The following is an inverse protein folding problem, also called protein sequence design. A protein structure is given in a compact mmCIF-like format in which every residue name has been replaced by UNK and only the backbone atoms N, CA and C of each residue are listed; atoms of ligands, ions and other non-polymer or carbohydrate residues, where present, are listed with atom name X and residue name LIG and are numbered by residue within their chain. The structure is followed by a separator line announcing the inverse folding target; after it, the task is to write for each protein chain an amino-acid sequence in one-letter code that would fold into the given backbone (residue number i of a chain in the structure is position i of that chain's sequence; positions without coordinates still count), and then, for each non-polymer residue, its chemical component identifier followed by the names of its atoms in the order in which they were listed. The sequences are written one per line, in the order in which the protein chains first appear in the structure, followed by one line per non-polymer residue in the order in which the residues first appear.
data_IF_134406504218
#
_entry.id   IF_134406504218
#
_cell.length_a   1.000
_cell.length_b   1.000
_cell.length_c   1.000
_cell.angle_alpha   90.00
_cell.angle_beta   90.00
_cell.angle_gamma   90.00
#
_symmetry.space_group_name_H-M   'P 1'
#
loop_
_entity.id
_entity.type
_entity.pdbx_description
1 polymer ?
#
# COMPACT_ATOMS: atom_id res chain seq x y z
N UNK A 1 1.06 -21.72 25.68
CA UNK A 1 1.44 -19.86 24.99
C UNK A 1 -0.29 -19.86 23.97
N UNK A 2 0.32 -18.50 23.88
CA UNK A 2 -1.29 -17.59 23.15
C UNK A 2 -0.35 -15.96 22.50
N UNK A 3 -0.92 -16.08 21.47
CA UNK A 3 -0.54 -15.09 20.45
C UNK A 3 -1.60 -13.52 20.53
N UNK A 4 -0.84 -12.51 20.40
CA UNK A 4 -1.75 -11.27 20.92
C UNK A 4 -1.12 -10.73 19.59
N UNK A 5 -2.48 -10.00 18.72
CA UNK A 5 -1.67 -9.49 17.58
C UNK A 5 -2.50 -8.28 17.89
N UNK A 6 -1.72 -7.21 18.03
CA UNK A 6 -2.19 -5.87 18.21
C UNK A 6 -1.48 -4.74 17.15
N UNK A 7 -2.91 -4.14 16.16
CA UNK A 7 -2.29 -3.83 14.59
C UNK A 7 -3.48 -3.40 14.27
N UNK A 8 -3.60 -2.76 13.46
CA UNK A 8 -4.23 -2.79 11.78
C UNK A 8 -4.06 -2.90 10.64
N UNK A 9 -4.71 -3.00 9.56
CA UNK A 9 -4.07 -2.68 7.86
C UNK A 9 -3.74 -4.35 7.81
N UNK A 10 -3.34 -4.42 6.40
CA UNK A 10 -3.30 -5.99 5.79
C UNK A 10 -1.99 -6.49 6.21
N UNK A 11 -1.03 -5.99 7.27
CA UNK A 11 0.22 -6.56 7.77
C UNK A 11 -0.70 -7.45 8.91
N UNK A 12 -1.19 -6.76 9.91
CA UNK A 12 -2.37 -7.13 10.50
C UNK A 12 -3.12 -8.46 10.30
N UNK A 13 -3.70 -8.22 9.09
CA UNK A 13 -4.39 -9.43 8.56
C UNK A 13 -3.91 -10.22 7.92
N UNK A 14 -2.95 -10.31 7.37
CA UNK A 14 -2.18 -11.22 6.64
C UNK A 14 -1.37 -12.12 7.52
N UNK A 15 -0.83 -11.76 8.38
CA UNK A 15 -0.25 -12.38 9.88
C UNK A 15 -1.06 -12.90 10.63
N UNK A 16 -2.25 -12.67 10.35
CA UNK A 16 -2.80 -13.12 11.30
C UNK A 16 -3.43 -14.28 10.55
N UNK A 17 -3.98 -14.27 9.32
CA UNK A 17 -4.42 -15.13 8.49
C UNK A 17 -3.68 -16.27 8.48
N UNK A 18 -2.06 -16.12 8.58
CA UNK A 18 -0.93 -16.93 8.04
C UNK A 18 -0.82 -17.75 9.33
N UNK A 19 -0.83 -17.22 10.39
CA UNK A 19 -0.90 -17.83 12.10
C UNK A 19 -2.26 -18.76 12.50
N UNK A 20 -3.50 -18.12 11.88
CA UNK A 20 -4.58 -19.34 12.11
C UNK A 20 -4.56 -20.47 11.10
N UNK A 21 -3.61 -20.25 9.67
CA UNK A 21 -3.61 -21.79 8.91
C UNK A 21 -2.92 -22.52 9.07
N UNK A 22 -1.84 -21.97 9.72
CA UNK A 22 -0.13 -22.46 10.10
C UNK A 22 -0.48 -23.26 11.45
N UNK A 23 -0.93 -22.26 12.35
CA UNK A 23 -1.05 -22.99 13.90
C UNK A 23 -2.54 -23.06 14.24
N UNK A 24 -2.86 -24.08 13.85
CA UNK A 24 -4.73 -24.09 14.40
C UNK A 24 -5.08 -24.21 15.53
N UNK A 25 -3.98 -24.73 16.71
CA UNK A 25 -4.10 -25.13 18.06
C UNK A 25 -3.76 -23.43 19.02
N UNK A 26 -2.77 -23.14 18.28
CA UNK A 26 -2.57 -21.56 19.15
C UNK A 26 -3.74 -20.61 19.43
N UNK A 27 -4.27 -20.02 20.42
CA UNK A 27 -5.28 -19.37 20.54
C UNK A 27 -4.49 -17.96 20.25
N UNK A 28 -5.14 -16.94 19.42
CA UNK A 28 -5.26 -15.48 18.85
C UNK A 28 -5.71 -14.80 19.26
N UNK A 29 -5.15 -13.45 20.03
CA UNK A 29 -5.93 -12.25 20.82
C UNK A 29 -5.79 -11.41 19.94
N UNK A 30 -7.23 -10.47 19.69
CA UNK A 30 -6.97 -9.26 18.61
C UNK A 30 -6.64 -8.14 19.43
N UNK A 31 -5.93 -7.08 19.60
CA UNK A 31 -6.09 -5.61 19.71
C UNK A 31 -6.41 -4.53 18.65
N UNK A 32 -7.49 -4.28 18.73
CA UNK A 32 -7.23 -3.23 17.56
C UNK A 32 -6.23 -1.36 17.71
N UNK A 33 -6.61 -0.95 16.67
CA UNK A 33 -6.53 0.62 17.00
C UNK A 33 -7.29 1.16 17.05
N UNK A 34 -7.23 2.47 17.57
CA UNK A 34 -8.56 3.32 18.00
C UNK A 34 -9.29 3.74 16.81
N UNK A 35 -8.63 4.07 15.49
CA UNK A 35 -9.18 4.89 14.50
C UNK A 35 -9.79 3.66 13.83
N UNK A 36 -9.86 2.28 14.09
CA UNK A 36 -10.63 1.42 13.37
C UNK A 36 -11.44 0.89 13.45
N UNK A 37 -12.51 1.31 12.90
CA UNK A 37 -14.11 1.63 12.27
C UNK A 37 -14.77 -0.02 11.88
N UNK A 38 -13.92 -0.93 11.36
CA UNK A 38 -14.77 -2.15 10.49
C UNK A 38 -15.00 -2.25 9.60
N UNK A 39 -14.06 -0.73 8.55
CA UNK A 39 -14.96 -1.01 6.98
C UNK A 39 -13.30 -0.97 6.57
N UNK A 40 -13.63 -2.07 5.14
CA UNK A 40 -12.09 -1.96 4.52
C UNK A 40 -12.47 -0.66 3.30
N UNK A 41 -10.96 -0.46 3.33
CA UNK A 41 -10.46 0.87 2.49
C UNK A 41 -9.08 0.24 1.66
N UNK A 42 -8.38 0.99 1.07
CA UNK A 42 -7.06 0.76 0.89
C UNK A 42 -6.63 -0.33 1.13
N UNK A 43 -6.30 -0.18 2.63
CA UNK A 43 -6.37 -1.39 3.67
C UNK A 43 -7.48 -1.57 4.34
N UNK A 44 -7.17 -3.31 4.50
CA UNK A 44 -7.96 -4.21 5.19
C UNK A 44 -8.68 -3.82 6.82
N UNK A 45 -9.22 -3.85 7.38
CA UNK A 45 -9.88 -3.40 8.62
C UNK A 45 -9.59 -4.85 9.23
N UNK A 46 -8.75 -4.95 10.21
CA UNK A 46 -8.33 -5.50 11.03
C UNK A 46 -9.26 -6.39 12.05
N UNK A 47 -10.10 -5.27 12.83
CA UNK A 47 -11.18 -5.51 13.39
C UNK A 47 -12.18 -6.12 12.59
N UNK A 48 -12.76 -5.72 11.16
CA UNK A 48 -13.71 -6.51 10.67
C UNK A 48 -13.09 -8.15 10.16
N UNK A 49 -12.12 -7.82 9.61
CA UNK A 49 -11.49 -9.02 9.62
C UNK A 49 -11.55 -10.00 11.09
N UNK A 50 -11.24 -9.72 12.08
CA UNK A 50 -10.97 -10.67 13.20
C UNK A 50 -12.62 -10.87 13.79
N UNK A 51 -13.85 -10.02 13.67
CA UNK A 51 -15.13 -10.04 13.74
C UNK A 51 -15.56 -11.44 12.07
N UNK A 52 -15.36 -11.68 11.38
CA UNK A 52 -15.66 -12.38 10.43
C UNK A 52 -15.15 -13.49 10.47
N UNK A 53 -13.75 -13.69 11.63
CA UNK A 53 -13.27 -14.92 11.79
C UNK A 53 -13.56 -15.89 13.45
N UNK A 54 -14.64 -14.90 13.61
CA UNK A 54 -14.91 -14.84 15.48
C UNK A 54 -13.22 -14.85 15.84
N UNK A 55 -12.13 -14.13 16.20
CA UNK A 55 -11.20 -14.15 16.80
C UNK A 55 -11.67 -13.54 18.32
N UNK A 56 -11.06 -13.81 19.55
CA UNK A 56 -11.26 -13.30 20.43
C UNK A 56 -10.97 -11.50 20.50
N UNK A 57 -11.93 -10.74 20.91
CA UNK A 57 -11.21 -9.07 20.71
C UNK A 57 -11.13 -8.55 22.39
N UNK A 58 -9.59 -7.64 22.49
CA UNK A 58 -9.29 -7.48 24.16
C UNK A 58 -9.03 -5.77 24.10
N UNK A 59 -9.23 -5.71 24.69
CA UNK A 59 -8.46 -4.51 25.24
C UNK A 59 -6.73 -4.98 25.54
N UNK A 60 -6.09 -3.48 25.80
CA UNK A 60 -4.46 -4.10 26.03
C UNK A 60 -4.30 -3.71 26.97
N UNK A 61 -5.88 -3.06 27.96
CA UNK A 61 -5.13 -3.66 29.52
C UNK A 61 -5.55 -5.43 29.84
N UNK A 62 -6.10 -5.41 29.18
CA UNK A 62 -6.92 -7.25 29.46
C UNK A 62 -5.30 -8.26 29.20
N UNK A 63 -4.84 -7.67 28.36
CA UNK A 63 -3.32 -8.90 27.67
C UNK A 63 -2.23 -8.37 28.26
N UNK A 64 -2.50 -7.58 29.60
CA UNK A 64 -0.61 -7.69 30.18
C UNK A 64 -0.92 -8.65 31.23
N UNK A 65 -2.32 -9.08 31.78
CA UNK A 65 -1.90 -10.50 32.83
C UNK A 65 -1.77 -11.54 32.24
N UNK A 66 -1.59 -12.00 30.90
CA UNK A 66 -1.76 -13.21 30.04
C UNK A 66 -0.58 -13.39 30.46
N UNK A 67 -0.59 -14.57 31.30
CA UNK A 67 1.01 -15.53 31.20
C UNK A 67 1.08 -16.43 29.53
N UNK A 68 2.48 -16.54 29.43
CA UNK A 68 3.09 -17.18 28.63
C UNK A 68 2.21 -16.77 26.75
N UNK A 69 2.00 -15.46 26.41
CA UNK A 69 1.78 -14.71 25.76
C UNK A 69 2.89 -14.15 24.87
N UNK A 70 2.65 -14.24 23.52
CA UNK A 70 3.68 -13.76 22.74
C UNK A 70 2.97 -12.26 22.31
N UNK A 71 3.50 -11.30 22.76
CA UNK A 71 2.85 -10.14 21.51
C UNK A 71 3.43 -9.69 20.77
N UNK A 72 2.51 -9.05 19.36
CA UNK A 72 3.06 -8.97 18.52
C UNK A 72 2.10 -7.45 18.12
N UNK A 73 3.14 -5.96 17.92
CA UNK A 73 2.84 -5.23 17.37
C UNK A 73 3.41 -5.15 16.03
N UNK A 74 1.97 -4.47 15.80
CA UNK A 74 1.80 -4.60 13.68
C UNK A 74 0.82 -3.10 13.71
N UNK A 75 2.02 -2.17 13.74
CA UNK A 75 1.56 -0.80 13.13
C UNK A 75 0.15 -0.14 14.46
N UNK A 76 0.71 -0.43 15.64
CA UNK A 76 0.03 -0.55 16.80
C UNK A 76 -0.09 1.06 16.97
N UNK A 77 -1.06 1.78 17.38
CA UNK A 77 -1.38 3.06 17.80
C UNK A 77 -1.51 3.67 19.09
N UNK A 78 -0.92 2.71 20.16
CA UNK A 78 -0.80 2.87 21.60
C UNK A 78 0.52 2.64 22.32
N UNK A 79 1.12 3.08 22.84
CA UNK A 79 2.33 3.24 23.87
C UNK A 79 2.27 1.79 24.43
N UNK A 80 2.94 1.19 24.28
CA UNK A 80 3.04 -0.20 25.47
C UNK A 80 3.93 0.01 26.39
N UNK A 81 3.91 -0.44 27.76
CA UNK A 81 4.81 -0.57 28.31
C UNK A 81 4.85 -1.90 28.87
N UNK A 82 6.15 -1.98 28.73
CA UNK A 82 6.55 -3.76 28.86
C UNK A 82 6.68 -4.38 30.32
N UNK A 83 6.77 -3.58 31.23
CA UNK A 83 6.81 -3.77 32.98
C UNK A 83 5.76 -3.91 33.15
N UNK A 84 4.41 -3.86 32.85
CA UNK A 84 2.95 -3.95 32.65
C UNK A 84 2.50 -5.35 32.48
N UNK A 85 3.37 -6.13 31.28
CA UNK A 85 2.73 -7.19 30.99
C UNK A 85 4.03 -8.72 31.90
N UNK A 86 2.72 -9.60 32.14
CA UNK A 86 3.48 -11.11 32.50
C UNK A 86 4.58 -11.40 32.06
N UNK A 87 4.65 -11.65 30.75
CA UNK A 87 5.47 -11.75 29.90
C UNK A 87 6.23 -10.94 29.19
N UNK A 88 7.72 -11.10 28.75
CA UNK A 88 8.70 -10.71 27.96
C UNK A 88 8.87 -10.70 26.37
N UNK A 89 7.87 -11.56 26.00
CA UNK A 89 7.88 -11.85 24.67
C UNK A 89 7.09 -11.07 24.23
N UNK A 90 7.76 -9.44 23.74
CA UNK A 90 7.15 -8.15 23.29
C UNK A 90 7.87 -8.12 21.84
N UNK A 91 7.26 -7.91 20.81
CA UNK A 91 7.76 -7.92 19.45
C UNK A 91 6.98 -6.32 18.69
N UNK A 92 7.82 -6.33 17.62
CA UNK A 92 7.55 -4.72 17.00
C UNK A 92 7.75 -4.80 15.74
N UNK A 93 6.98 -4.76 14.65
CA UNK A 93 7.45 -4.36 13.44
C UNK A 93 7.40 -3.07 13.68
N UNK A 94 8.66 -2.38 12.69
CA UNK A 94 9.15 -1.10 12.75
C UNK A 94 9.12 -1.04 11.21
N UNK A 95 8.74 0.11 10.42
CA UNK A 95 8.62 0.52 8.98
C UNK A 95 10.12 1.49 9.04
N UNK A 96 11.16 0.87 9.41
CA UNK A 96 12.56 1.74 8.76
C UNK A 96 13.63 0.76 8.85
N UNK A 97 14.95 0.87 8.59
CA UNK A 97 16.29 -0.06 9.34
C UNK A 97 16.63 1.07 10.42
N UNK A 98 16.35 0.38 11.55
CA UNK A 98 16.63 1.03 12.36
C UNK A 98 18.05 0.76 12.54
N UNK A 99 18.88 1.26 13.17
CA UNK A 99 18.49 2.83 13.99
C UNK A 99 17.82 3.84 13.44
N UNK A 100 17.96 4.05 12.26
CA UNK A 100 17.26 5.23 11.50
C UNK A 100 15.80 5.29 11.55
N UNK A 101 15.74 6.68 11.24
CA UNK A 101 14.07 6.86 11.13
C UNK A 101 13.03 5.97 12.35
N UNK A 102 13.35 6.24 13.76
CA UNK A 102 12.15 6.14 14.69
C UNK A 102 11.19 6.93 14.75
N UNK A 103 10.12 6.33 15.05
CA UNK A 103 8.78 6.92 15.06
C UNK A 103 7.72 7.31 13.69
N UNK A 104 7.58 8.22 13.44
CA UNK A 104 6.76 8.75 12.56
C UNK A 104 6.69 8.57 11.58
N UNK A 105 5.94 9.03 10.43
CA UNK A 105 6.09 9.29 8.81
C UNK A 105 7.81 8.42 7.92
N UNK A 106 7.56 7.65 8.06
CA UNK A 106 8.93 6.91 7.93
C UNK A 106 8.56 6.48 6.24
N UNK A 107 7.25 6.35 5.37
CA UNK A 107 6.90 6.12 4.11
C UNK A 107 7.42 8.02 3.38
N UNK A 108 7.76 8.77 4.40
CA UNK A 108 7.70 9.98 3.21
C UNK A 108 9.20 10.72 3.70
N UNK A 109 9.73 10.75 5.16
CA UNK A 109 11.08 11.18 5.53
C UNK A 109 12.38 10.48 4.85
N UNK A 110 12.38 9.14 4.99
CA UNK A 110 13.63 8.61 3.34
C UNK A 110 13.57 9.24 1.86
N UNK A 111 12.01 9.52 1.92
CA UNK A 111 11.84 10.40 0.07
C UNK A 111 12.46 11.47 0.44
N UNK A 112 12.06 12.52 1.19
CA UNK A 112 12.61 14.02 1.31
C UNK A 112 13.76 14.17 1.98
N UNK A 113 14.45 13.20 2.63
CA UNK A 113 15.79 13.04 3.03
C UNK A 113 17.11 12.23 1.54
N UNK A 114 16.43 12.30 0.51
CA UNK A 114 17.11 11.56 -0.49
C UNK A 114 17.55 10.23 -0.31
N UNK A 115 17.13 9.34 0.36
CA UNK A 115 18.12 8.14 0.83
C UNK A 115 17.82 6.90 -0.17
N UNK A 116 18.36 6.44 -0.87
CA UNK A 116 18.77 5.03 -1.48
C UNK A 116 17.89 4.29 -0.72
N UNK A 117 17.86 3.76 0.18
CA UNK A 117 17.57 2.61 0.38
C UNK A 117 16.22 2.91 2.16
N UNK A 118 15.55 2.40 2.66
CA UNK A 118 14.77 1.85 3.48
C UNK A 118 14.81 1.15 4.40
N UNK A 119 13.71 0.21 4.86
CA UNK A 119 13.30 -1.05 4.86
C UNK A 119 12.00 -1.33 6.81
N UNK A 120 12.46 -2.67 6.37
CA UNK A 120 11.66 -2.94 7.80
C UNK A 120 12.58 -3.38 8.92
N UNK A 121 12.17 -3.31 10.23
CA UNK A 121 12.53 -4.65 10.88
C UNK A 121 11.90 -4.87 12.35
N UNK A 122 12.08 -6.29 12.63
CA UNK A 122 11.63 -6.23 13.75
C UNK A 122 12.00 -6.54 14.95
N UNK A 123 11.46 -6.28 15.90
CA UNK A 123 12.44 -5.81 17.34
C UNK A 123 11.62 -6.08 18.52
N UNK A 124 12.65 -6.26 19.75
CA UNK A 124 11.91 -6.28 20.82
C UNK A 124 11.19 -4.59 21.12
N UNK A 125 10.15 -4.85 22.36
CA UNK A 125 9.35 -3.95 22.81
C UNK A 125 10.59 -3.41 23.46
N UNK A 126 10.59 -2.00 24.14
CA UNK A 126 10.82 -1.93 25.70
C UNK A 126 10.37 -0.73 26.18
N UNK A 127 10.93 0.28 26.69
CA UNK A 127 9.70 0.94 27.49
C UNK A 127 10.18 2.37 26.55
N UNK A 128 11.29 2.88 25.75
CA UNK A 128 11.03 3.39 24.47
C UNK A 128 10.26 3.61 23.26
N UNK A 129 10.87 4.27 22.12
CA UNK A 129 9.47 4.44 20.98
C UNK A 129 10.67 3.93 19.80
N UNK A 130 10.72 2.61 19.38
CA UNK A 130 11.24 1.82 18.67
C UNK A 130 12.87 1.85 19.10
N UNK A 131 13.27 1.74 20.46
CA UNK A 131 14.72 1.37 20.67
C UNK A 131 14.98 -0.11 21.14
N UNK A 132 14.00 -0.73 21.09
CA UNK A 132 14.38 -2.08 21.57
C UNK A 132 14.98 -2.94 20.62
N UNK A 133 15.84 -4.04 21.09
CA UNK A 133 17.04 -4.99 20.60
C UNK A 133 16.11 -5.57 19.35
N UNK A 134 17.12 -5.21 17.83
CA UNK A 134 16.97 -5.51 16.65
C UNK A 134 16.72 -6.98 16.35
N UNK A 135 15.97 -8.18 16.11
CA UNK A 135 15.60 -8.95 15.91
C UNK A 135 16.26 -9.83 14.53
N UNK A 136 15.63 -8.74 13.56
CA UNK A 136 15.98 -9.28 12.00
C UNK A 136 15.13 -7.45 11.05
N UNK A 137 15.94 -7.47 9.85
CA UNK A 137 15.25 -6.61 9.05
C UNK A 137 15.82 -6.81 7.78
N UNK A 138 14.90 -6.19 6.83
CA UNK A 138 15.26 -6.01 5.35
C UNK A 138 15.00 -5.07 5.10
N UNK A 139 15.98 -4.30 4.15
CA UNK A 139 16.28 -3.72 3.25
C UNK A 139 15.44 -3.54 2.14
N UNK A 140 14.82 -1.94 1.43
CA UNK A 140 14.20 -1.93 0.77
C UNK A 140 14.81 -0.23 -0.51
N UNK A 141 15.52 -0.84 -1.65
CA UNK A 141 16.06 -0.06 -2.15
C UNK A 141 14.31 0.91 -2.39
N UNK A 142 15.23 2.44 -2.53
CA UNK A 142 13.93 3.50 -3.44
C UNK A 142 14.15 3.86 -4.73
N UNK A 143 13.09 3.42 -5.25
CA UNK A 143 12.99 3.86 -7.07
C UNK A 143 13.25 5.26 -7.19
N UNK A 144 14.08 6.00 -7.89
CA UNK A 144 13.52 7.30 -8.28
C UNK A 144 12.27 8.30 -8.62
N UNK A 145 11.52 6.64 -8.56
CA UNK A 145 9.98 7.43 -8.97
C UNK A 145 8.87 7.29 -7.97
N UNK A 146 9.70 6.57 -6.69
CA UNK A 146 9.10 6.02 -5.54
C UNK A 146 8.39 7.32 -4.48
N UNK A 147 6.82 6.71 -4.04
CA UNK A 147 6.21 8.14 -3.94
C UNK A 147 6.02 7.54 -2.43
N UNK A 148 5.87 7.87 -0.92
CA UNK A 148 4.85 7.77 0.30
C UNK A 148 4.15 6.61 0.29
N UNK A 149 3.43 6.48 -0.75
CA UNK A 149 2.16 5.38 -1.20
C UNK A 149 3.09 3.75 -1.23
N UNK A 150 3.95 3.79 -2.40
CA UNK A 150 4.25 3.20 -3.23
C UNK A 150 5.59 2.27 -2.26
N UNK A 151 5.79 3.14 -1.40
CA UNK A 151 7.11 2.36 -0.49
C UNK A 151 6.24 2.06 1.26
N UNK A 152 4.97 2.71 1.33
CA UNK A 152 4.44 2.30 2.44
C UNK A 152 3.78 0.79 2.02
N UNK A 153 3.28 0.45 0.81
CA UNK A 153 2.58 -0.59 0.09
C UNK A 153 3.86 -1.94 0.05
N UNK A 154 5.38 -1.54 -0.07
CA UNK A 154 6.77 -2.31 0.43
C UNK A 154 6.52 -2.48 1.53
N UNK A 155 6.91 -1.49 2.31
CA UNK A 155 6.63 -2.33 3.86
C UNK A 155 5.60 -2.66 4.33
N UNK A 156 4.18 -2.26 3.99
CA UNK A 156 3.32 -4.13 4.60
C UNK A 156 3.42 -5.51 3.92
N UNK A 157 4.18 -5.34 2.92
CA UNK A 157 4.38 -6.37 2.08
C UNK A 157 5.68 -6.83 2.82
N UNK A 158 6.92 -6.50 2.43
CA UNK A 158 8.12 -6.90 3.36
C UNK A 158 8.21 -7.18 4.69
N UNK A 159 7.15 -6.38 5.38
CA UNK A 159 7.48 -6.46 6.68
C UNK A 159 6.45 -7.77 7.18
N UNK A 160 5.25 -8.35 6.45
CA UNK A 160 4.34 -9.58 6.92
C UNK A 160 5.49 -10.22 6.30
N UNK A 161 6.25 -10.39 5.50
CA UNK A 161 7.30 -11.48 5.18
C UNK A 161 7.96 -11.92 5.85
N UNK A 162 8.98 -10.40 6.67
CA UNK A 162 9.93 -10.60 7.90
C UNK A 162 9.22 -11.36 8.98
N UNK A 163 7.79 -11.23 9.37
CA UNK A 163 7.29 -11.52 10.52
C UNK A 163 7.20 -13.23 10.41
N UNK A 164 6.54 -13.01 9.14
CA UNK A 164 6.05 -14.84 8.15
C UNK A 164 7.43 -15.78 8.80
N UNK A 165 8.63 -15.22 8.08
CA UNK A 165 10.12 -15.73 8.02
C UNK A 165 10.19 -16.19 8.91
N UNK A 166 9.85 -15.48 10.23
CA UNK A 166 10.60 -15.35 11.66
C UNK A 166 9.67 -16.03 12.80
N UNK A 167 8.38 -16.15 12.59
CA UNK A 167 7.32 -16.11 13.84
C UNK A 167 7.62 -17.76 14.42
N UNK A 168 8.52 -18.65 13.98
CA UNK A 168 8.87 -20.17 13.89
C UNK A 168 9.93 -19.90 14.78
N UNK A 169 10.94 -18.66 15.13
CA UNK A 169 11.62 -18.70 15.75
C UNK A 169 11.46 -17.88 17.00
N UNK A 170 10.31 -16.94 17.23
CA UNK A 170 10.09 -16.25 18.14
C UNK A 170 8.84 -17.42 19.29
N UNK A 171 8.22 -18.12 18.49
CA UNK A 171 7.57 -19.27 19.22
C UNK A 171 8.40 -20.24 20.07
N UNK A 172 9.33 -20.89 19.33
CA UNK A 172 10.48 -21.74 19.83
C UNK A 172 11.37 -21.07 20.41
N UNK A 173 11.66 -19.70 21.09
CA UNK A 173 12.23 -18.69 21.64
C UNK A 173 13.71 -19.39 21.33
N UNK A 174 14.07 -19.49 20.05
CA UNK A 174 15.46 -19.83 19.31
C UNK A 174 15.98 -18.73 18.61
N UNK A 175 15.52 -17.34 18.69
CA UNK A 175 15.62 -16.28 18.45
C UNK A 175 17.27 -15.60 18.78
N UNK A 176 17.49 -14.37 18.17
CA UNK A 176 19.15 -13.97 18.73
C UNK A 176 18.35 -11.84 18.79
N UNK A 177 19.03 -11.69 19.09
CA UNK A 177 18.93 -10.03 19.14
C UNK A 177 20.30 -9.50 18.96
N UNK A 178 20.06 -8.45 18.68
CA UNK A 178 21.17 -7.51 19.24
C UNK A 178 21.19 -5.83 19.48
N UNK A 179 21.34 -5.22 20.32
CA UNK A 179 21.49 -4.07 20.66
C UNK A 179 21.41 -2.76 19.38
N UNK A 180 20.24 -1.92 19.38
CA UNK A 180 20.55 -0.48 18.22
C UNK A 180 22.13 0.31 18.47
N UNK A 181 22.44 0.56 17.81
CA UNK A 181 23.61 1.24 17.67
C UNK A 181 23.27 2.93 17.79
N UNK A 182 23.83 3.49 18.51
CA UNK A 182 23.58 4.86 19.00
C UNK A 182 24.17 6.05 17.20
N UNK A 183 24.91 5.50 16.76
CA UNK A 183 25.50 5.72 15.62
C UNK A 183 24.19 5.66 14.57
N UNK A 184 23.90 7.04 13.58
CA UNK A 184 22.75 6.90 12.78
C UNK A 184 21.06 6.70 13.31
N UNK A 185 21.08 7.12 14.62
CA UNK A 185 20.05 6.96 15.43
C UNK A 185 18.81 8.35 15.28
N UNK A 186 18.27 7.94 14.44
CA UNK A 186 17.27 9.22 13.95
C UNK A 186 15.88 9.27 14.39
N UNK A 187 15.19 9.85 15.09
CA UNK A 187 14.04 9.86 15.70
C UNK A 187 12.95 11.00 14.97
N UNK A 188 11.90 10.87 14.39
CA UNK A 188 11.07 11.84 14.07
C UNK A 188 9.47 11.41 14.91
N UNK A 189 9.26 12.84 15.63
CA UNK A 189 8.05 12.78 16.25
C UNK A 189 6.95 12.98 15.03
N UNK A 190 5.26 13.25 15.57
CA UNK A 190 4.70 13.49 15.22
C UNK A 190 4.58 15.21 14.65
N UNK A 191 5.19 16.05 15.34
CA UNK A 191 4.66 17.43 15.01
C UNK A 191 6.27 17.48 13.66
N UNK A 192 7.22 16.51 13.15
CA UNK A 192 7.50 16.35 12.20
C UNK A 192 7.43 16.94 10.79
N UNK A 193 6.21 16.57 10.52
CA UNK A 193 5.36 17.06 9.52
C UNK A 193 3.90 16.76 9.64
N UNK A 194 3.45 18.91 8.96
CA UNK A 194 2.14 19.24 9.34
C UNK A 194 0.81 18.63 8.34
N UNK A 195 0.61 17.36 8.07
CA UNK A 195 0.13 17.00 6.93
C UNK A 195 -1.54 18.08 6.86
N UNK A 196 -1.55 18.74 7.79
CA UNK A 196 -2.95 19.26 8.14
C UNK A 196 -3.00 20.65 6.79
N UNK A 197 -1.46 21.17 7.36
CA UNK A 197 -1.39 22.49 6.38
C UNK A 197 0.33 21.97 5.85
N UNK A 198 0.04 21.58 4.69
CA UNK A 198 0.87 20.73 3.76
C UNK A 198 1.69 21.81 2.84
N UNK A 199 2.44 22.91 3.02
CA UNK A 199 3.15 23.68 2.14
C UNK A 199 4.12 23.06 0.92
N UNK A 200 4.60 23.09 -0.05
CA UNK A 200 5.87 22.52 -1.14
C UNK A 200 6.25 23.82 -0.71
N UNK A 201 7.70 23.66 -0.44
CA UNK A 201 9.13 24.86 -0.87
C UNK A 201 9.47 24.95 -2.11
N UNK A 202 9.26 26.16 -2.67
CA UNK A 202 9.78 26.26 -3.81
C UNK A 202 10.82 26.78 -3.92
N UNK A 203 11.67 27.30 -3.04
CA UNK A 203 12.66 27.62 -2.81
C UNK A 203 13.92 26.74 -2.35
N UNK A 204 13.85 25.97 -3.53
CA UNK A 204 15.11 24.38 -3.59
C UNK A 204 15.36 24.23 -4.72
N UNK A 205 16.21 23.32 -5.10
CA UNK A 205 16.16 22.34 -6.08
C UNK A 205 15.44 21.72 -6.64
N UNK A 206 14.96 21.67 -8.16
CA UNK A 206 14.54 21.28 -8.55
C UNK A 206 14.36 19.36 -7.99
N UNK A 207 15.78 18.89 -7.72
CA UNK A 207 15.25 17.49 -7.31
C UNK A 207 14.53 17.47 -5.90
N UNK A 208 14.90 18.53 -4.84
CA UNK A 208 14.06 18.22 -3.72
C UNK A 208 12.70 19.23 -3.76
N UNK A 209 12.38 19.71 -4.48
CA UNK A 209 10.58 19.74 -5.25
C UNK A 209 10.27 18.65 -5.29
N UNK A 210 10.82 17.65 -6.50
CA UNK A 210 10.49 16.40 -6.95
C UNK A 210 10.75 15.53 -5.37
N UNK A 211 11.33 15.46 -4.84
CA UNK A 211 11.16 14.92 -3.14
C UNK A 211 10.24 14.88 -2.68
N UNK A 212 9.71 16.57 -2.45
CA UNK A 212 8.93 16.43 -1.79
C UNK A 212 7.34 16.42 -2.29
N UNK A 213 7.22 16.22 -3.75
CA UNK A 213 6.03 16.13 -4.18
C UNK A 213 5.76 14.56 -4.21
N UNK A 214 6.71 13.60 -4.73
CA UNK A 214 7.04 12.30 -4.41
C UNK A 214 6.53 11.48 -2.95
N UNK A 215 7.40 12.58 -2.03
CA UNK A 215 6.82 12.50 0.02
C UNK A 215 5.76 12.40 0.14
N UNK A 216 4.67 13.36 -0.15
CA UNK A 216 4.11 13.77 0.20
C UNK A 216 2.85 13.21 -0.80
N UNK A 217 2.72 12.71 -1.74
CA UNK A 217 2.10 11.80 -2.68
C UNK A 217 1.64 10.96 -2.40
N UNK A 218 0.02 11.01 -1.45
CA UNK A 218 0.08 9.52 -0.81
C UNK A 218 -1.84 9.57 -1.08
N UNK A 219 -2.55 9.04 -2.28
CA UNK A 219 -3.55 9.87 -3.05
C UNK A 219 -4.90 9.21 -1.67
N UNK A 220 -4.68 8.56 -1.44
CA UNK A 220 -5.68 7.93 0.18
C UNK A 220 -6.04 8.48 1.25
N UNK A 221 -5.00 9.57 1.48
CA UNK A 221 -4.85 10.83 2.36
C UNK A 221 -5.21 11.97 1.74
N UNK A 222 -4.11 12.29 1.18
CA UNK A 222 -3.98 13.52 0.19
C UNK A 222 -3.18 13.31 -0.74
N UNK A 223 -3.06 14.53 -2.00
CA UNK A 223 -1.84 15.04 -3.09
C UNK A 223 -1.51 16.41 -2.51
N UNK A 224 -0.13 16.47 -2.90
CA UNK A 224 0.15 17.73 -2.67
C UNK A 224 -0.38 18.74 -3.55
N UNK A 225 -0.48 20.07 -2.96
CA UNK A 225 -1.15 21.20 -3.63
C UNK A 225 0.06 21.98 -4.41
N UNK A 226 -0.34 22.58 -6.12
CA UNK A 226 0.48 23.33 -6.14
C UNK A 226 -0.30 24.75 -6.40
N UNK A 227 -0.10 25.96 -5.97
CA UNK A 227 -1.22 26.96 -6.64
C UNK A 227 -2.81 26.41 -7.20
N UNK A 228 -3.56 25.19 -5.69
CA UNK A 228 -4.55 25.04 -5.66
C UNK A 228 -4.94 23.68 -6.52
N UNK A 229 -3.48 23.35 -7.41
CA UNK A 229 -4.05 21.92 -8.26
C UNK A 229 -3.60 20.77 -7.34
N UNK A 230 -4.19 19.74 -7.31
CA UNK A 230 -3.68 18.67 -7.16
C UNK A 230 -2.29 18.14 -7.85
N UNK A 231 -1.76 17.82 -7.31
CA UNK A 231 0.52 17.24 -8.33
C UNK A 231 0.37 16.01 -7.89
N UNK A 232 1.01 14.94 -9.22
CA UNK A 232 0.92 13.60 -8.80
C UNK A 232 2.95 13.19 -9.39
N UNK A 233 3.20 13.82 -9.84
CA UNK A 233 4.52 13.72 -10.11
C UNK A 233 5.31 15.03 -10.94
N UNK A 234 6.72 14.62 -11.28
CA UNK A 234 7.46 15.98 -11.26
C UNK A 234 8.68 15.40 -12.32
N UNK A 235 9.24 16.43 -13.44
CA UNK A 235 9.92 15.82 -14.37
C UNK A 235 11.27 17.19 -14.05
N UNK A 236 11.95 17.03 -13.62
CA UNK A 236 13.73 17.82 -14.23
C UNK A 236 13.86 18.22 -15.52
N UNK A 237 13.70 19.46 -16.21
CA UNK A 237 14.29 19.86 -17.47
C UNK A 237 15.93 20.23 -17.46
N UNK A 238 16.16 19.80 -18.18
CA UNK A 238 17.99 20.40 -18.57
C UNK A 238 17.87 22.17 -18.71
N UNK A 239 16.81 22.93 -19.10
CA UNK A 239 16.90 24.00 -18.86
C UNK A 239 16.77 24.45 -17.36
N UNK A 240 17.21 25.88 -17.28
CA UNK A 240 17.76 27.02 -15.80
C UNK A 240 17.38 28.65 -16.29
N UNK A 241 16.08 28.46 -15.36
CA UNK A 241 15.59 29.64 -15.21
C UNK A 241 16.39 30.94 -14.85
N UNK A 242 16.46 32.31 -14.93
CA UNK A 242 17.31 33.02 -14.50
C UNK A 242 16.14 33.56 -13.34
N UNK A 243 14.78 33.45 -13.90
CA UNK A 243 13.60 34.25 -12.56
C UNK A 243 14.14 33.35 -11.55
N UNK A 244 13.54 34.17 -10.07
CA UNK A 244 13.33 33.62 -8.62
C UNK A 244 12.66 32.73 -8.43
N UNK A 245 12.81 31.67 -7.72
CA UNK A 245 12.54 30.25 -7.48
C UNK A 245 11.19 30.20 -7.36
N UNK A 246 10.04 29.18 -8.17
CA UNK A 246 8.86 29.12 -7.75
C UNK A 246 8.23 30.36 -8.82
N UNK A 247 8.54 30.54 -9.76
CA UNK A 247 8.02 31.50 -11.13
C UNK A 247 7.56 30.68 -11.76
N UNK A 248 6.20 30.75 -12.49
CA UNK A 248 5.70 29.83 -13.13
C UNK A 248 6.30 30.41 -14.90
N UNK A 249 6.35 29.24 -15.62
CA UNK A 249 7.02 28.94 -17.19
C UNK A 249 6.65 29.32 -17.84
N UNK A 250 5.68 27.70 -17.40
CA UNK A 250 4.54 27.74 -18.23
C UNK A 250 3.48 26.86 -17.49
N UNK A 251 2.03 27.07 -17.89
CA UNK A 251 0.96 26.58 -17.54
C UNK A 251 0.05 25.48 -18.62
N UNK A 252 -0.33 24.73 -18.63
CA UNK A 252 -1.72 23.44 -19.45
C UNK A 252 -2.34 23.08 -18.78
N UNK A 253 -3.09 22.30 -19.53
CA UNK A 253 -3.81 21.20 -18.90
C UNK A 253 -3.52 20.46 -17.90
N UNK A 254 -2.29 19.49 -18.51
CA UNK A 254 -0.91 19.03 -17.74
C UNK A 254 -0.20 19.24 -16.76
N UNK A 255 0.68 20.47 -17.14
CA UNK A 255 1.60 20.40 -16.15
C UNK A 255 1.55 22.20 -15.54
N UNK A 256 2.54 22.47 -14.55
CA UNK A 256 2.88 23.80 -14.45
C UNK A 256 4.71 23.44 -14.37
N UNK A 257 5.12 24.15 -15.28
CA UNK A 257 6.07 24.23 -15.26
C UNK A 257 7.07 25.62 -14.76
N UNK A 258 8.06 25.27 -13.70
CA UNK A 258 9.01 26.32 -12.91
C UNK A 258 10.13 26.48 -13.04
N UNK A 259 10.66 27.57 -12.28
CA UNK A 259 11.59 28.37 -12.17
C UNK A 259 11.75 27.46 -10.76
N UNK A 260 13.28 27.01 -10.44
CA UNK A 260 13.43 26.69 -9.08
C UNK A 260 15.61 27.08 -8.91
N UNK A 261 15.97 26.83 -7.79
CA UNK A 261 16.95 26.83 -7.50
C UNK A 261 18.30 26.71 -8.56
N UNK A 262 18.08 25.45 -9.36
CA UNK A 262 18.98 25.02 -10.06
C UNK A 262 18.17 25.10 -11.40
N UNK A 263 17.48 23.64 -11.50
CA UNK A 263 16.84 23.63 -13.34
C UNK A 263 15.36 23.86 -12.94
N UNK A 264 14.51 24.05 -14.38
CA UNK A 264 13.38 23.92 -14.43
C UNK A 264 12.60 22.47 -14.00
N UNK A 265 11.78 22.66 -13.23
CA UNK A 265 10.39 21.48 -13.03
C UNK A 265 9.42 21.86 -13.70
N UNK A 266 8.50 20.57 -14.20
CA UNK A 266 7.90 20.64 -14.93
C UNK A 266 6.57 19.75 -13.69
N UNK A 267 5.74 20.03 -12.92
CA UNK A 267 4.91 19.47 -12.13
C UNK A 267 3.49 19.15 -12.51
N UNK A 268 3.03 17.70 -12.79
CA UNK A 268 2.52 17.13 -13.02
C UNK A 268 0.56 17.33 -12.51
N UNK A 269 -0.22 17.78 -13.19
CA UNK A 269 -1.92 17.58 -12.38
C UNK A 269 -1.93 16.88 -12.48
N UNK A 270 -2.96 16.28 -11.19
CA UNK A 270 -3.42 14.73 -11.39
C UNK A 270 -4.64 15.34 -12.04
N UNK A 271 -4.93 14.21 -12.94
CA UNK A 271 -5.49 13.39 -14.41
C UNK A 271 -6.48 12.48 -13.96
N UNK A 272 -6.61 11.92 -12.68
CA UNK A 272 -7.29 10.28 -12.70
C UNK A 272 -8.70 10.06 -13.24
N UNK A 273 -9.90 11.59 -12.93
CA UNK A 273 -10.72 11.30 -13.25
C UNK A 273 -11.00 11.48 -14.50
N UNK A 274 -10.00 12.24 -15.69
CA UNK A 274 -10.04 11.92 -17.17
C UNK A 274 -9.66 10.60 -18.10
N UNK A 275 -8.52 10.03 -16.50
CA UNK A 275 -8.17 8.68 -17.15
C UNK A 275 -9.37 7.97 -17.13
N UNK A 276 -9.93 7.85 -16.15
CA UNK A 276 -11.12 7.17 -15.70
C UNK A 276 -12.33 7.18 -16.44
N UNK A 277 -12.77 8.46 -17.18
CA UNK A 277 -13.88 8.62 -17.87
C UNK A 277 -13.01 7.91 -19.70
N UNK A 278 -11.68 7.84 -19.95
CA UNK A 278 -11.37 7.60 -21.03
C UNK A 278 -11.43 5.96 -21.05
N UNK A 279 -11.23 5.08 -19.65
CA UNK A 279 -11.22 3.83 -19.55
C UNK A 279 -12.89 3.33 -19.60
N UNK A 280 -13.80 4.37 -19.65
CA UNK A 280 -15.14 4.51 -19.48
C UNK A 280 -15.74 4.26 -20.93
N UNK A 281 -15.32 4.94 -21.50
CA UNK A 281 -15.18 5.64 -23.15
C UNK A 281 -14.71 4.97 -24.09
N UNK A 282 -13.78 3.86 -23.91
CA UNK A 282 -12.75 2.89 -24.61
C UNK A 282 -12.00 4.26 -25.49
N UNK A 283 -11.82 5.17 -24.70
CA UNK A 283 -11.26 6.43 -25.24
C UNK A 283 -9.70 5.99 -25.17
N UNK A 284 -9.21 5.44 -26.23
CA UNK A 284 -7.41 5.09 -25.90
C UNK A 284 -6.84 6.18 -26.50
N UNK A 285 -7.26 6.91 -27.51
CA UNK A 285 -6.10 8.18 -28.16
C UNK A 285 -6.29 9.39 -26.78
N UNK A 286 -7.41 9.54 -26.18
CA UNK A 286 -7.42 10.77 -25.20
C UNK A 286 -6.54 10.32 -24.09
N UNK A 287 -6.84 9.08 -24.07
CA UNK A 287 -5.70 8.42 -22.73
C UNK A 287 -4.17 8.43 -22.96
N UNK A 288 -3.85 7.69 -24.31
CA UNK A 288 -2.90 8.29 -24.53
C UNK A 288 -2.10 9.79 -24.55
N UNK A 289 -2.69 10.52 -24.10
CA UNK A 289 -2.33 11.69 -24.45
C UNK A 289 -1.91 12.74 -22.58
N UNK A 290 -2.79 11.78 -22.14
CA UNK A 290 -2.45 11.81 -20.88
C UNK A 290 -1.25 11.62 -20.13
N UNK A 291 -0.36 12.54 -19.35
CA UNK A 291 1.24 12.16 -18.94
C UNK A 291 0.70 11.11 -17.67
N UNK A 292 2.35 10.80 -17.70
CA UNK A 292 2.50 9.98 -15.97
C UNK A 292 1.32 9.06 -16.17
N UNK A 293 1.14 8.12 -16.93
CA UNK A 293 0.32 6.87 -16.98
C UNK A 293 0.75 5.78 -15.72
N UNK A 294 2.38 5.82 -16.26
CA UNK A 294 3.05 4.84 -15.14
C UNK A 294 2.56 5.03 -13.83
N UNK A 295 2.40 6.01 -13.58
CA UNK A 295 1.89 6.24 -12.00
C UNK A 295 0.79 6.43 -11.55
N UNK A 296 -0.31 6.67 -12.29
CA UNK A 296 -2.02 6.10 -12.70
C UNK A 296 -2.23 4.57 -12.48
N UNK A 297 -1.21 3.73 -13.54
CA UNK A 297 -1.59 2.20 -13.36
C UNK A 297 -1.53 1.53 -11.90
N UNK A 298 -0.93 1.92 -11.20
CA UNK A 298 -1.20 1.35 -9.32
C UNK A 298 -2.07 2.41 -8.53
N UNK A 299 -2.65 2.80 -9.12
CA UNK A 299 -3.64 3.98 -7.91
C UNK A 299 -5.07 3.10 -8.66
N UNK A 300 -5.63 3.74 -7.79
CA UNK A 300 -7.58 3.86 -7.63
C UNK A 300 -8.15 4.77 -7.17
N UNK A 301 -8.91 4.86 -7.78
CA UNK A 301 -10.47 6.15 -6.77
C UNK A 301 -10.65 5.65 -5.47
N UNK A 302 -10.83 6.46 -4.85
CA UNK A 302 -10.98 6.33 -3.61
C UNK A 302 -12.46 5.40 -2.52
N UNK A 303 -13.27 5.49 -3.19
CA UNK A 303 -14.70 5.36 -3.04
C UNK A 303 -14.45 3.65 -3.26
N UNK A 304 -14.30 2.92 -3.91
CA UNK A 304 -14.28 1.15 -4.19
C UNK A 304 -12.94 0.98 -4.36
N UNK A 305 -12.38 1.60 -4.39
CA UNK A 305 -10.53 1.37 -5.00
C UNK A 305 -10.77 0.60 -6.55
N UNK A 306 -11.48 1.40 -6.95
CA UNK A 306 -11.48 0.88 -8.52
C UNK A 306 -9.97 1.67 -9.56
N UNK A 307 -9.33 0.45 -10.10
CA UNK A 307 -8.23 0.61 -10.67
C UNK A 307 -8.61 1.35 -12.56
N UNK A 308 -7.74 1.33 -13.06
CA UNK A 308 -7.89 2.11 -14.62
C UNK A 308 -8.32 1.06 -15.29
N UNK A 309 -7.99 -0.51 -15.23
CA UNK A 309 -8.36 -1.22 -16.07
C UNK A 309 -9.72 -2.12 -15.16
N UNK A 310 -9.84 -2.13 -13.94
CA UNK A 310 -11.18 -2.83 -13.36
C UNK A 310 -12.21 -1.50 -14.25
N UNK A 311 -11.93 -0.19 -14.00
CA UNK A 311 -13.04 0.29 -14.95
C UNK A 311 -12.82 0.02 -16.16
N UNK A 312 -12.12 0.09 -17.34
CA UNK A 312 -12.33 -0.20 -18.53
C UNK A 312 -12.48 -1.32 -18.77
N UNK A 313 -12.06 -2.75 -17.85
CA UNK A 313 -12.66 -4.31 -17.83
C UNK A 313 -14.50 -4.20 -17.97
N UNK A 314 -14.86 -3.70 -16.96
CA UNK A 314 -16.33 -3.49 -16.81
C UNK A 314 -17.14 -2.76 -17.63
N UNK A 315 -16.30 -1.82 -18.32
CA UNK A 315 -16.78 -1.30 -19.18
C UNK A 315 -16.93 -1.86 -20.53
N UNK A 316 -16.43 -3.15 -20.67
CA UNK A 316 -16.02 -3.43 -22.06
C UNK A 316 -14.70 -3.12 -22.77
N UNK A 317 -14.02 -1.66 -22.90
CA UNK A 317 -13.31 -1.17 -23.13
C UNK A 317 -12.06 -1.78 -23.52
N UNK A 318 -12.28 -2.85 -24.84
CA UNK A 318 -10.63 -3.70 -24.95
C UNK A 318 -9.55 -3.34 -25.53
N UNK A 319 -9.88 -1.90 -26.10
CA UNK A 319 -8.33 -1.67 -26.48
C UNK A 319 -7.62 -0.94 -25.92
N UNK A 320 -8.85 -0.01 -25.11
CA UNK A 320 -8.15 0.57 -23.94
C UNK A 320 -7.63 -0.89 -22.35
N UNK A 321 -8.07 -1.39 -22.72
CA UNK A 321 -7.82 -2.64 -21.29
C UNK A 321 -6.71 -3.16 -22.35
N UNK A 322 -6.38 -3.32 -23.50
CA UNK A 322 -4.96 -3.83 -23.89
C UNK A 322 -3.98 -3.36 -23.75
N UNK A 323 -4.11 -2.07 -24.13
CA UNK A 323 -2.97 -1.11 -24.14
C UNK A 323 -2.71 -0.55 -22.54
N UNK A 324 -3.84 -0.85 -21.33
CA UNK A 324 -2.73 -0.63 -19.88
C UNK A 324 -2.28 -1.94 -19.53
N UNK A 325 -2.33 -2.93 -20.25
CA UNK A 325 -1.55 -4.36 -19.64
C UNK A 325 -0.26 -3.96 -20.34
N UNK A 326 -0.29 -4.24 -21.79
CA UNK A 326 1.06 -3.59 -22.05
C UNK A 326 2.21 -2.12 -21.64
N UNK A 327 1.27 -1.70 -20.87
CA UNK A 327 2.00 -0.67 -20.14
C UNK A 327 2.30 -0.99 -18.59
N UNK A 328 1.88 -2.29 -18.50
CA UNK A 328 1.99 -3.14 -17.04
C UNK A 328 1.37 -2.64 -15.80
N UNK A 329 -0.05 -2.58 -16.35
CA UNK A 329 -1.58 -2.76 -14.91
C UNK A 329 -1.41 -4.25 -14.80
N UNK A 330 -1.56 -4.51 -13.30
CA UNK A 330 -1.63 -5.52 -12.61
C UNK A 330 -3.20 -6.11 -13.34
N UNK A 331 -2.92 -7.43 -14.22
CA UNK A 331 -4.06 -7.79 -14.46
C UNK A 331 -5.12 -8.82 -13.11
N UNK A 332 -4.19 -8.68 -12.25
CA UNK A 332 -4.60 -9.30 -11.00
C UNK A 332 -5.30 -8.58 -9.81
N UNK A 333 -5.18 -6.95 -10.24
CA UNK A 333 -5.15 -6.09 -9.27
C UNK A 333 -6.71 -6.47 -8.33
N UNK A 334 -7.14 -5.56 -6.89
CA UNK A 334 -7.90 -6.30 -6.29
C UNK A 334 -8.61 -4.76 -5.85
N UNK A 335 -9.66 -4.47 -5.95
CA UNK A 335 -10.18 -3.25 -5.18
C UNK A 335 -10.56 -3.55 -3.52
N UNK A 336 -11.35 -2.35 -3.08
CA UNK A 336 -10.98 -2.39 -1.48
C UNK A 336 -12.11 -4.16 -0.96
N UNK A 337 -13.11 -4.53 -1.86
CA UNK A 337 -13.66 -5.99 -1.30
C UNK A 337 -12.69 -6.86 -1.69
N UNK A 338 -11.57 -7.16 -2.50
CA UNK A 338 -11.26 -7.73 -2.92
C UNK A 338 -11.30 -8.55 -4.33
N UNK A 339 -12.36 -8.21 -4.99
CA UNK A 339 -12.90 -7.89 -6.39
C UNK A 339 -11.95 -7.88 -7.23
N UNK A 340 -11.62 -8.87 -8.11
CA UNK A 340 -10.58 -8.95 -9.09
C UNK A 340 -11.20 -7.77 -10.01
N UNK A 341 -9.90 -7.41 -11.13
CA UNK A 341 -10.44 -7.45 -12.84
C UNK A 341 -11.03 -8.07 -13.24
N UNK A 342 -10.87 -9.59 -13.51
CA UNK A 342 -11.57 -10.86 -14.30
C UNK A 342 -12.91 -11.01 -13.60
N UNK A 343 -13.10 -10.63 -12.29
CA UNK A 343 -14.58 -10.54 -11.74
C UNK A 343 -15.03 -9.31 -12.33
N UNK A 344 -14.87 -8.02 -12.57
CA UNK A 344 -15.33 -7.20 -13.53
C UNK A 344 -15.70 -7.44 -14.97
N UNK A 345 -14.84 -7.87 -15.31
CA UNK A 345 -14.06 -8.16 -16.72
C UNK A 345 -15.48 -9.22 -17.30
N UNK A 346 -15.85 -10.50 -16.11
CA UNK A 346 -16.96 -11.27 -16.23
C UNK A 346 -18.28 -10.16 -16.01
N UNK A 347 -18.32 -9.86 -15.24
CA UNK A 347 -19.56 -8.84 -15.58
C UNK A 347 -20.25 -8.16 -17.18
N UNK A 348 -19.08 -7.75 -17.41
CA UNK A 348 -19.21 -7.22 -18.71
C UNK A 348 -19.20 -8.24 -19.72
N UNK A 349 -18.80 -9.34 -20.32
CA UNK A 349 -19.35 -10.70 -20.66
C UNK A 349 -20.63 -11.02 -20.36
N UNK A 350 -21.15 -10.86 -18.92
CA UNK A 350 -22.60 -11.52 -19.33
C UNK A 350 -23.61 -10.24 -19.47
N UNK A 351 -23.20 -8.84 -19.86
CA UNK A 351 -24.03 -8.22 -20.51
C UNK A 351 -23.94 -8.16 -22.37
N UNK A 352 -22.58 -8.12 -22.94
CA UNK A 352 -22.44 -7.80 -24.08
C UNK A 352 -21.79 -9.52 -24.86
N UNK A 353 -22.07 -10.16 -24.16
CA UNK A 353 -21.37 -12.05 -24.85
C UNK A 353 -20.59 -11.34 -25.70
N UNK A 354 -19.47 -10.49 -25.09
CA UNK A 354 -18.10 -10.56 -25.82
C UNK A 354 -16.92 -11.50 -25.13
N UNK A 355 -16.78 -12.69 -25.41
CA UNK A 355 -15.57 -13.27 -24.77
C UNK A 355 -14.24 -13.18 -25.03
N UNK A 356 -13.38 -12.25 -26.09
CA UNK A 356 -12.52 -11.75 -26.09
C UNK A 356 -11.47 -10.93 -25.31
N UNK A 357 -12.47 -10.42 -23.89
CA UNK A 357 -12.13 -9.77 -23.08
C UNK A 357 -11.93 -10.49 -22.04
N UNK A 358 -12.60 -11.53 -21.69
CA UNK A 358 -11.71 -12.75 -21.00
C UNK A 358 -10.52 -13.53 -21.54
N UNK A 359 -10.93 -13.76 -23.00
CA UNK A 359 -9.58 -14.17 -23.82
C UNK A 359 -8.61 -13.10 -23.33
N UNK A 360 -8.49 -11.88 -23.48
CA UNK A 360 -6.96 -11.20 -23.54
C UNK A 360 -6.50 -11.07 -22.12
N UNK A 361 -7.62 -11.08 -20.74
CA UNK A 361 -6.83 -11.08 -19.65
C UNK A 361 -6.30 -12.56 -19.37
N UNK A 362 -7.24 -13.78 -19.48
CA UNK A 362 -6.25 -15.22 -18.85
C UNK A 362 -4.92 -15.48 -19.63
N UNK A 363 -4.57 -14.94 -21.24
CA UNK A 363 -3.65 -15.06 -22.28
C UNK A 363 -2.48 -14.03 -21.41
N UNK A 364 -2.87 -13.15 -20.69
CA UNK A 364 -1.79 -11.94 -19.46
C UNK A 364 -1.59 -12.44 -18.38
N UNK A 365 -1.99 -13.44 -17.79
CA UNK A 365 -2.09 -14.15 -16.76
C UNK A 365 -2.99 -14.00 -15.39
N UNK A 366 -4.12 -13.29 -15.89
CA UNK A 366 -5.28 -13.08 -15.10
C UNK A 366 -5.60 -14.62 -14.18
N UNK A 367 -5.79 -14.77 -12.66
CA UNK A 367 -6.39 -15.77 -11.85
C UNK A 367 -7.77 -15.95 -11.38
N UNK A 368 -8.18 -16.92 -11.75
CA UNK A 368 -9.80 -17.21 -11.87
C UNK A 368 -10.17 -17.99 -10.10
N UNK A 369 -8.87 -18.47 -9.71
CA UNK A 369 -9.08 -18.81 -8.54
C UNK A 369 -8.52 -17.70 -7.60
N UNK A 370 -7.87 -16.21 -7.88
CA UNK A 370 -8.35 -15.43 -6.63
C UNK A 370 -9.64 -14.94 -6.03
N UNK A 371 -9.74 -15.19 -4.83
CA UNK A 371 -10.80 -14.87 -3.99
C UNK A 371 -10.87 -13.32 -3.86
N UNK A 372 -11.93 -13.28 -3.41
CA UNK A 372 -12.16 -11.87 -2.53
C UNK A 372 -11.95 -11.85 -1.08
N UNK A 373 -12.54 -10.54 -0.61
CA UNK A 373 -12.40 -10.63 1.28
C UNK A 373 -13.50 -11.38 1.61
N UNK A 374 -14.42 -11.92 1.01
CA UNK A 374 -15.88 -12.62 1.39
C UNK A 374 -15.38 -14.45 1.01
N UNK A 375 -14.11 -14.63 0.65
CA UNK A 375 -13.88 -15.92 -0.12
C UNK A 375 -14.23 -16.39 -1.49
N UNK A 376 -14.53 -16.02 -2.06
CA UNK A 376 -15.28 -16.12 -3.31
C UNK A 376 -14.42 -15.97 -4.24
N UNK A 377 -14.10 -16.76 -4.96
CA UNK A 377 -13.07 -16.65 -6.18
C UNK A 377 -14.35 -16.62 -7.81
N UNK A 378 -13.55 -16.27 -8.85
CA UNK A 378 -14.44 -16.06 -10.11
C UNK A 378 -15.64 -17.16 -10.16
N UNK A 379 -15.70 -18.37 -10.09
CA UNK A 379 -15.93 -19.67 -10.46
C UNK A 379 -17.36 -19.53 -9.41
N UNK A 380 -17.00 -19.25 -8.16
CA UNK A 380 -18.08 -19.76 -7.25
C UNK A 380 -19.31 -18.74 -7.49
N UNK A 381 -18.96 -17.67 -8.04
CA UNK A 381 -19.83 -16.47 -8.61
C UNK A 381 -20.64 -17.13 -9.96
N UNK A 382 -19.88 -17.70 -10.58
CA UNK A 382 -20.70 -18.34 -11.50
C UNK A 382 -21.01 -19.45 -12.25
N UNK A 383 -20.75 -20.40 -11.12
CA UNK A 383 -21.83 -21.31 -10.32
C UNK A 383 -22.83 -20.75 -10.75
N UNK A 384 -23.49 -19.61 -10.40
CA UNK A 384 -24.72 -19.38 -10.17
C UNK A 384 -25.78 -18.78 -10.85
N UNK A 385 -24.61 -17.68 -11.99
CA UNK A 385 -24.47 -16.98 -12.73
C UNK A 385 -25.01 -17.17 -14.50
N UNK A 386 -24.06 -18.04 -14.59
CA UNK A 386 -23.82 -18.66 -16.04
C UNK A 386 -22.59 -19.93 -16.02
N UNK A 387 -23.38 -20.74 -16.30
CA UNK A 387 -22.56 -22.24 -16.42
C UNK A 387 -22.05 -22.69 -17.48
N UNK A 388 -22.21 -21.79 -18.67
CA UNK A 388 -21.51 -21.34 -20.28
C UNK A 388 -20.40 -20.78 -19.89
N UNK A 389 -20.45 -19.94 -18.80
CA UNK A 389 -19.49 -18.69 -19.35
C UNK A 389 -18.11 -20.21 -18.43
N UNK A 390 -18.77 -20.01 -17.55
CA UNK A 390 -18.13 -20.83 -16.39
C UNK A 390 -16.88 -22.15 -17.35
N UNK A 391 -17.96 -22.75 -17.66
CA UNK A 391 -17.43 -23.83 -18.40
C UNK A 391 -15.89 -22.90 -19.76
N UNK A 392 -16.57 -22.25 -20.56
CA UNK A 392 -14.99 -21.51 -21.29
C UNK A 392 -14.36 -21.16 -20.43
N UNK A 393 -14.39 -20.00 -19.14
CA UNK A 393 -13.31 -19.81 -18.89
C UNK A 393 -12.57 -21.17 -18.04
N UNK A 394 -12.86 -22.18 -17.51
CA UNK A 394 -12.05 -23.30 -16.82
C UNK A 394 -11.54 -23.75 -17.95
N UNK A 395 -12.40 -24.09 -19.25
CA UNK A 395 -11.59 -24.54 -20.53
C UNK A 395 -10.44 -24.15 -21.19
N UNK A 396 -10.19 -22.67 -21.26
CA UNK A 396 -9.33 -21.48 -21.87
C UNK A 396 -7.96 -21.83 -20.72
N UNK A 397 -9.13 -21.55 -19.27
CA UNK A 397 -7.32 -21.46 -18.17
C UNK A 397 -7.12 -22.52 -18.04
N UNK A 398 -6.92 -23.65 -18.26
CA UNK A 398 -6.41 -25.04 -18.11
C UNK A 398 -5.14 -25.10 -19.37
N UNK A 399 -5.70 -24.77 -20.65
CA UNK A 399 -4.80 -24.38 -21.69
C UNK A 399 -3.24 -23.42 -21.46
N UNK A 400 -3.42 -22.82 -20.42
CA UNK A 400 -2.04 -21.56 -19.65
C UNK A 400 -1.65 -22.23 -18.45
#
# INVERSE_FOLDING_TARGET
MKICIAGKNNIAVSVCSYLLKKYPDIPILVVKNRTDNGTDSFQRSFWKFANDNNLPMKELEDVYSIPDLIFLSLEFDRIIYPERFSSSKLFNIHFSLLPAYKGMYTSALPILHAEERSGVTLHKIDSGIDTGDILCQKAIMLSPSETAKSLYKKYIQVGTDLVVENIDSILNDTYTTVPQSSEHSLYFSKSSLNYSDLELDLNVTAFQLSSQIRAFNFRDYQLPKLYGYSVVGACITNDRSTLRPGRILEDDCNYICLSTIDYNIRVYKDRLYDLLECCKLNDLYGLKLIPQLDYYLFESEQTHGWTLLMVAAYNNSIDVCRYLIEQGADVNARNFNGTTVLMYAKDAVLRTENYNLIDLFLENGANPLLEDYSGKNLFDYLKIQSMVLLQYINKKWLNF
#
